data_IF_484925361438
#
_entry.id   IF_484925361438
#
_cell.length_a   1.000
_cell.length_b   1.000
_cell.length_c   1.000
_cell.angle_alpha   90.00
_cell.angle_beta   90.00
_cell.angle_gamma   90.00
#
_symmetry.space_group_name_H-M   'P 1'
#
loop_
_entity.id
_entity.type
_entity.pdbx_description
1 polymer ?
#
# COMPACT_ATOMS: atom_id res chain seq x y z
N UNK A 1 -12.95 20.93 -13.94
CA UNK A 1 -14.33 20.33 -13.10
C UNK A 1 -14.27 19.92 -12.11
N UNK A 2 -14.77 19.66 -10.61
CA UNK A 2 -14.74 18.45 -9.41
C UNK A 2 -14.85 17.35 -10.23
N UNK A 3 -14.07 16.31 -9.34
CA UNK A 3 -14.69 14.98 -10.07
C UNK A 3 -15.33 14.44 -9.39
N UNK A 4 -15.85 13.38 -9.97
CA UNK A 4 -17.36 12.51 -10.21
C UNK A 4 -17.24 11.56 -9.31
N UNK A 5 -16.14 10.75 -9.41
CA UNK A 5 -15.57 9.66 -8.92
C UNK A 5 -14.24 9.02 -8.32
N UNK A 6 -13.11 9.53 -8.96
CA UNK A 6 -11.69 9.85 -8.55
C UNK A 6 -11.56 11.00 -7.45
N UNK A 7 -11.19 10.35 -6.30
CA UNK A 7 -11.15 11.02 -5.45
C UNK A 7 -9.27 11.49 -4.96
N UNK A 8 -8.87 11.42 -3.96
CA UNK A 8 -7.53 11.67 -3.65
C UNK A 8 -6.82 10.53 -3.66
N UNK A 9 -7.19 9.29 -3.56
CA UNK A 9 -6.61 8.11 -3.54
C UNK A 9 -7.56 6.80 -4.04
N UNK A 10 -7.50 6.97 -5.32
CA UNK A 10 -8.32 6.29 -6.02
C UNK A 10 -9.98 6.62 -5.96
N UNK A 11 -11.51 5.43 -6.15
CA UNK A 11 -12.98 5.93 -5.83
C UNK A 11 -13.08 5.29 -4.50
N UNK A 12 -13.95 6.50 -3.72
CA UNK A 12 -14.13 5.34 -2.20
C UNK A 12 -14.96 5.82 -1.91
N UNK A 13 -16.18 5.03 -0.92
CA UNK A 13 -17.18 5.53 -0.18
C UNK A 13 -17.89 4.18 0.09
N UNK A 14 -18.69 4.35 1.10
CA UNK A 14 -19.45 2.91 1.61
C UNK A 14 -19.66 2.09 0.28
N UNK A 15 -19.31 1.27 0.64
CA UNK A 15 -19.76 -0.40 0.35
C UNK A 15 -21.10 -0.43 0.07
N UNK A 16 -21.45 -1.08 -1.59
CA UNK A 16 -23.01 -0.89 -1.58
C UNK A 16 -24.05 -0.12 -1.66
N UNK A 17 -23.32 1.77 -1.66
CA UNK A 17 -23.59 2.65 -1.73
C UNK A 17 -23.00 3.33 -2.52
N UNK A 18 -23.93 4.23 -3.47
CA UNK A 18 -22.93 5.12 -4.97
C UNK A 18 -22.13 5.68 -3.72
N UNK A 19 -20.87 5.89 -4.59
CA UNK A 19 -20.28 5.54 -6.01
C UNK A 19 -19.65 3.81 -5.66
N UNK A 20 -19.73 3.30 -4.86
CA UNK A 20 -19.24 2.28 -4.35
C UNK A 20 -19.87 1.06 -4.51
N UNK A 21 -20.51 0.61 -5.52
CA UNK A 21 -21.38 -0.78 -6.37
C UNK A 21 -20.88 -1.32 -6.78
N UNK A 22 -20.99 -2.85 -6.81
CA UNK A 22 -21.08 -3.77 -7.88
C UNK A 22 -21.12 -3.49 -9.49
N UNK A 23 -22.20 -2.45 -9.90
CA UNK A 23 -22.17 -2.36 -10.73
C UNK A 23 -21.11 -0.87 -11.40
N UNK A 24 -20.37 0.03 -10.28
CA UNK A 24 -19.57 0.85 -10.59
C UNK A 24 -18.44 0.57 -10.83
N UNK A 25 -18.33 -0.63 -10.02
CA UNK A 25 -16.49 -1.65 -10.01
C UNK A 25 -17.32 -2.31 -11.39
N UNK A 26 -17.98 -2.82 -11.90
CA UNK A 26 -17.78 -3.55 -13.20
C UNK A 26 -17.33 -2.35 -14.18
N UNK A 27 -18.23 -1.39 -14.23
CA UNK A 27 -18.24 -0.25 -15.59
C UNK A 27 -16.43 0.35 -15.03
N UNK A 28 -16.09 0.57 -14.18
CA UNK A 28 -14.38 0.91 -13.48
C UNK A 28 -13.60 -0.26 -14.23
N UNK A 29 -13.96 -1.92 -13.83
CA UNK A 29 -13.28 -2.64 -15.17
C UNK A 29 -12.84 -2.42 -16.35
N UNK A 30 -14.24 -2.27 -16.76
CA UNK A 30 -14.24 -2.21 -18.24
C UNK A 30 -13.77 -0.81 -18.90
N UNK A 31 -13.89 -0.05 -17.94
CA UNK A 31 -12.95 1.45 -18.36
C UNK A 31 -11.24 1.21 -18.48
N UNK A 32 -11.04 0.84 -17.25
CA UNK A 32 -9.55 0.78 -17.27
C UNK A 32 -9.38 -0.38 -18.38
N UNK A 33 -9.88 -1.84 -18.31
CA UNK A 33 -9.37 -2.52 -19.48
C UNK A 33 -9.88 -1.98 -20.86
N UNK A 34 -10.60 -1.02 -21.51
CA UNK A 34 -10.55 -0.50 -22.79
C UNK A 34 -9.14 0.03 -22.81
N UNK A 35 -8.54 0.98 -21.76
CA UNK A 35 -7.45 2.01 -21.89
C UNK A 35 -6.03 1.20 -21.76
N UNK A 36 -5.94 0.06 -21.13
CA UNK A 36 -5.08 -0.38 -20.44
C UNK A 36 -4.61 -1.54 -21.48
N UNK A 37 -6.04 -2.09 -22.55
CA UNK A 37 -5.26 -2.93 -23.80
C UNK A 37 -5.07 -2.85 -24.80
N UNK A 38 -3.62 -2.57 -24.83
CA UNK A 38 -2.80 -1.24 -26.13
C UNK A 38 -2.34 -2.91 -26.90
N UNK A 39 -1.52 -2.47 -28.02
CA UNK A 39 -0.92 -3.66 -28.57
C UNK A 39 -1.25 -4.41 -28.76
N UNK A 40 -0.55 -5.74 -29.45
CA UNK A 40 -0.65 -6.62 -29.72
C UNK A 40 -0.48 -8.29 -29.00
N UNK A 41 -0.46 -8.30 -27.67
CA UNK A 41 -0.19 -8.99 -26.99
C UNK A 41 -1.73 -9.79 -25.85
N UNK A 42 -1.14 -10.26 -24.98
CA UNK A 42 -2.55 -10.62 -24.10
C UNK A 42 -2.32 -10.04 -23.04
N UNK A 43 -3.21 -9.56 -22.77
CA UNK A 43 -3.15 -8.25 -21.65
C UNK A 43 -3.49 -8.65 -20.28
N UNK A 44 -2.98 -8.64 -19.30
CA UNK A 44 -3.11 -9.14 -17.70
C UNK A 44 -3.18 -8.02 -16.52
N UNK A 45 -4.40 -8.31 -15.49
CA UNK A 45 -4.61 -7.10 -14.90
C UNK A 45 -4.40 -8.30 -13.59
N UNK A 46 -3.37 -8.05 -12.35
CA UNK A 46 -3.53 -8.44 -10.70
C UNK A 46 -4.80 -7.65 -10.36
N UNK A 47 -5.65 -8.39 -9.44
CA UNK A 47 -6.68 -7.95 -8.53
C UNK A 47 -5.70 -8.43 -7.16
N UNK A 48 -5.87 -7.08 -6.23
CA UNK A 48 -5.19 -7.43 -4.55
C UNK A 48 -6.99 -6.88 -4.20
N UNK A 49 -6.83 -7.47 -2.66
CA UNK A 49 -8.07 -6.41 -1.69
C UNK A 49 -7.34 -6.48 -0.28
N UNK A 50 -7.86 -6.32 0.44
CA UNK A 50 -8.00 -5.92 1.81
C UNK A 50 -8.67 -7.39 2.05
N UNK A 51 -9.06 -7.50 3.62
CA UNK A 51 -9.80 -8.51 4.44
C UNK A 51 -11.32 -7.59 4.40
N UNK A 52 -11.59 -6.62 3.93
CA UNK A 52 -13.37 -6.52 4.15
C UNK A 52 -14.25 -7.53 3.10
N UNK A 53 -15.42 -7.52 4.06
CA UNK A 53 -16.57 -8.36 3.02
C UNK A 53 -16.96 -7.47 2.08
N UNK A 54 -16.96 -6.60 1.24
CA UNK A 54 -17.61 -5.82 0.71
C UNK A 54 -16.26 -6.32 -0.64
N UNK A 55 -15.10 -6.84 -0.72
CA UNK A 55 -14.28 -6.98 -1.36
C UNK A 55 -14.50 -8.48 -2.01
N UNK A 56 -15.82 -9.64 -1.40
CA UNK A 56 -16.12 -10.82 -2.29
C UNK A 56 -17.07 -10.60 -3.21
N UNK A 57 -17.98 -9.11 -3.37
CA UNK A 57 -18.32 -8.15 -4.29
C UNK A 57 -17.88 -7.53 -5.05
N UNK A 58 -16.92 -6.39 -5.29
CA UNK A 58 -16.09 -6.14 -6.05
C UNK A 58 -15.00 -6.39 -6.52
N UNK A 59 -14.84 -7.43 -6.24
CA UNK A 59 -13.26 -7.99 -6.45
C UNK A 59 -13.73 -9.16 -7.65
N UNK A 60 -14.99 -9.57 -8.04
CA UNK A 60 -15.75 -10.52 -8.97
C UNK A 60 -16.33 -9.25 -9.59
N UNK A 61 -17.07 -8.56 -9.41
CA UNK A 61 -17.20 -7.25 -10.47
C UNK A 61 -16.11 -6.66 -11.24
N UNK A 62 -15.50 -6.49 -10.67
CA UNK A 62 -13.71 -5.68 -11.44
C UNK A 62 -13.70 -6.79 -12.45
N UNK A 63 -13.34 -7.98 -12.32
CA UNK A 63 -13.01 -9.41 -12.95
C UNK A 63 -13.89 -9.31 -14.18
N UNK A 64 -15.21 -9.46 -13.75
CA UNK A 64 -16.08 -9.44 -15.03
C UNK A 64 -16.10 -8.33 -16.12
N UNK A 65 -15.73 -7.08 -15.64
CA UNK A 65 -15.16 -6.28 -16.50
C UNK A 65 -14.25 -5.97 -17.60
N UNK A 66 -13.11 -6.50 -16.70
CA UNK A 66 -11.59 -6.56 -17.15
C UNK A 66 -11.60 -8.16 -18.35
N UNK A 67 -13.00 -9.53 -17.88
CA UNK A 67 -12.94 -10.30 -18.95
C UNK A 67 -13.70 -10.06 -20.29
N UNK A 68 -14.10 -8.86 -19.68
CA UNK A 68 -15.26 -8.46 -20.87
C UNK A 68 -15.00 -7.63 -21.66
N UNK A 69 -13.61 -7.11 -21.51
CA UNK A 69 -12.73 -6.19 -22.47
C UNK A 69 -11.51 -7.33 -23.17
N UNK A 70 -11.42 -8.76 -22.43
CA UNK A 70 -10.77 -9.44 -23.24
C UNK A 70 -8.96 -9.12 -22.53
N UNK A 71 -9.08 -8.93 -21.27
CA UNK A 71 -7.66 -9.21 -20.58
C UNK A 71 -8.07 -10.17 -19.07
N UNK A 72 -6.61 -10.78 -19.14
CA UNK A 72 -6.81 -11.95 -18.25
C UNK A 72 -6.97 -11.43 -16.95
N UNK A 73 -7.05 -12.21 -15.63
CA UNK A 73 -7.35 -11.46 -14.56
C UNK A 73 -6.81 -12.32 -13.57
N UNK A 74 -5.50 -11.95 -12.63
CA UNK A 74 -4.76 -12.87 -11.77
C UNK A 74 -5.65 -11.83 -10.57
N UNK A 75 -5.61 -13.07 -9.91
CA UNK A 75 -6.18 -12.57 -7.90
C UNK A 75 -4.92 -13.04 -7.30
N UNK A 76 -4.85 -12.03 -6.63
CA UNK A 76 -3.94 -11.98 -5.46
C UNK A 76 -4.65 -12.33 -4.43
N UNK A 77 -6.07 -12.34 -3.79
CA UNK A 77 -6.46 -12.47 -2.81
C UNK A 77 -6.05 -11.67 -1.65
N UNK A 78 -6.47 -11.36 -0.41
CA UNK A 78 -5.93 -10.81 0.92
C UNK A 78 -4.47 -10.24 0.67
N UNK A 79 -3.88 -9.06 0.53
CA UNK A 79 -2.67 -8.75 0.34
C UNK A 79 -2.51 -7.09 0.31
N UNK A 80 -1.11 -6.63 1.12
CA UNK A 80 -0.85 -4.88 1.36
C UNK A 80 -1.08 -4.71 -0.33
N UNK A 81 -1.58 -3.43 -0.27
CA UNK A 81 -1.80 -1.99 -1.38
C UNK A 81 -0.34 -2.45 -1.95
N UNK A 82 1.28 -2.48 -1.41
CA UNK A 82 2.23 -2.65 -1.47
C UNK A 82 2.97 -3.78 -2.45
N UNK A 83 2.32 -4.85 -2.20
CA UNK A 83 2.13 -6.10 -2.51
C UNK A 83 1.86 -5.56 -4.49
N UNK A 84 -0.04 -5.31 -4.19
CA UNK A 84 -0.09 -4.85 -5.57
C UNK A 84 0.66 -4.38 -6.86
N UNK A 85 1.41 -2.83 -6.35
CA UNK A 85 2.22 -2.40 -7.16
C UNK A 85 3.21 -3.03 -7.53
N UNK A 86 4.25 -3.56 -6.49
CA UNK A 86 5.50 -4.71 -6.49
C UNK A 86 4.78 -6.22 -7.71
N UNK A 87 3.63 -7.05 -7.32
CA UNK A 87 3.34 -7.83 -8.35
C UNK A 87 3.19 -7.44 -9.33
N UNK A 88 2.52 -5.95 -9.89
CA UNK A 88 2.52 -5.51 -11.52
C UNK A 88 3.20 -5.34 -12.02
N UNK A 89 4.56 -5.07 -11.63
CA UNK A 89 5.99 -5.13 -11.87
C UNK A 89 6.31 -6.73 -12.44
N UNK A 90 6.29 -6.95 -11.27
CA UNK A 90 7.31 -8.58 -11.14
C UNK A 90 6.50 -9.65 -12.43
N UNK A 91 5.01 -9.60 -12.60
CA UNK A 91 3.73 -10.35 -13.59
C UNK A 91 4.13 -9.79 -14.65
N UNK A 92 4.23 -8.30 -15.23
CA UNK A 92 4.66 -8.00 -15.96
C UNK A 92 3.15 -7.38 -16.31
N UNK A 93 2.20 -7.50 -15.53
CA UNK A 93 1.16 -6.90 -15.88
C UNK A 93 0.60 -5.66 -16.61
N UNK A 94 -0.34 -5.60 -16.76
CA UNK A 94 -0.33 -4.03 -17.72
C UNK A 94 -1.11 -3.33 -16.67
N UNK A 95 -1.98 -3.49 -15.83
CA UNK A 95 -2.72 -2.50 -14.56
C UNK A 95 -2.67 -3.72 -13.78
N UNK A 96 -2.56 -3.17 -12.16
CA UNK A 96 -2.89 -3.36 -11.05
C UNK A 96 -3.82 -2.55 -10.07
N UNK A 97 -4.91 -3.60 -9.29
CA UNK A 97 -6.32 -3.56 -8.68
C UNK A 97 -5.88 -3.32 -7.27
N UNK A 98 -6.22 -2.33 -6.67
CA UNK A 98 -6.35 -2.93 -4.95
C UNK A 98 -7.61 -2.30 -4.25
N UNK A 99 -8.07 -3.28 -3.86
CA UNK A 99 -9.63 -3.22 -3.06
C UNK A 99 -9.74 -2.88 -2.01
N UNK A 100 -9.31 -1.40 -1.36
CA UNK A 100 -9.14 -0.94 -0.04
C UNK A 100 -9.77 0.17 0.50
N UNK A 101 -9.94 0.10 1.48
CA UNK A 101 -10.22 1.88 1.93
C UNK A 101 -9.05 1.81 3.09
N UNK A 102 -7.90 1.35 3.17
CA UNK A 102 -6.72 1.89 4.33
C UNK A 102 -7.86 1.39 5.42
N UNK A 103 -7.03 2.95 6.43
CA UNK A 103 -7.66 2.60 7.70
C UNK A 103 -8.81 3.16 7.90
N UNK A 104 -9.84 2.90 7.12
CA UNK A 104 -11.29 3.40 7.21
C UNK A 104 -12.08 2.00 7.83
N UNK A 105 -13.32 2.41 8.79
CA UNK A 105 -13.72 1.11 9.17
C UNK A 105 -14.06 0.24 7.98
N UNK A 106 -15.18 -1.12 8.34
CA UNK A 106 -15.25 -2.13 7.65
C UNK A 106 -16.18 -2.03 6.28
N UNK A 107 -17.31 -1.09 6.37
CA UNK A 107 -18.30 -0.64 5.75
C UNK A 107 -17.88 0.21 4.95
N UNK A 108 -16.92 0.97 4.41
CA UNK A 108 -16.20 1.62 3.31
C UNK A 108 -15.07 1.08 2.30
N UNK A 109 -15.34 1.05 1.63
CA UNK A 109 -14.22 0.39 0.39
C UNK A 109 -13.74 1.83 -0.94
N UNK A 110 -12.67 0.98 -1.53
CA UNK A 110 -12.07 1.48 -2.78
C UNK A 110 -11.26 1.06 -3.74
N UNK A 111 -11.24 1.76 -4.48
CA UNK A 111 -10.52 1.21 -5.32
C UNK A 111 -9.27 2.25 -6.20
N UNK A 112 -8.04 1.20 -5.71
CA UNK A 112 -6.89 1.72 -6.63
C UNK A 112 -6.74 1.05 -7.67
N UNK A 113 -5.67 1.97 -8.69
CA UNK A 113 -5.44 1.75 -10.05
C UNK A 113 -3.89 1.70 -9.82
N UNK A 114 -3.13 1.16 -10.55
CA UNK A 114 -1.59 0.93 -10.89
C UNK A 114 -1.14 0.59 -12.00
N UNK A 115 -0.82 1.24 -12.83
CA UNK A 115 0.20 1.19 -14.23
C UNK A 115 0.70 -0.06 -14.22
N UNK A 116 1.32 0.10 -15.56
CA UNK A 116 2.60 -1.29 -15.28
C UNK A 116 3.79 -1.19 -14.82
N UNK A 117 4.09 0.64 -14.58
CA UNK A 117 5.34 0.80 -13.66
C UNK A 117 4.70 0.91 -12.44
N UNK A 118 3.91 -0.05 -11.74
CA UNK A 118 4.01 0.21 -10.64
C UNK A 118 3.30 1.62 -9.96
N UNK A 119 3.20 2.34 -10.23
CA UNK A 119 2.85 3.87 -9.53
C UNK A 119 1.42 4.01 -10.02
N UNK A 120 0.63 4.88 -9.05
CA UNK A 120 -0.56 5.08 -9.03
C UNK A 120 -0.94 5.79 -10.81
N UNK A 121 -2.13 5.87 -10.77
CA UNK A 121 -2.38 6.68 -12.54
C UNK A 121 -2.37 7.95 -12.38
N UNK A 122 -2.25 8.54 -13.29
CA UNK A 122 -1.78 9.95 -13.72
C UNK A 122 -3.51 10.22 -14.18
N UNK A 123 -3.69 11.99 -13.44
CA UNK A 123 -5.03 12.62 -13.39
C UNK A 123 -5.80 12.72 -14.95
N UNK A 124 -4.82 12.65 -15.82
CA UNK A 124 -5.33 12.78 -17.65
C UNK A 124 -5.70 10.89 -17.39
N UNK A 125 -5.35 9.84 -16.66
CA UNK A 125 -5.63 8.33 -17.24
C UNK A 125 -7.23 8.38 -16.37
N UNK A 126 -6.89 8.69 -15.00
CA UNK A 126 -8.04 8.66 -14.28
C UNK A 126 -9.40 9.49 -14.51
N UNK A 127 -9.30 10.68 -15.19
CA UNK A 127 -10.20 11.49 -16.16
C UNK A 127 -10.99 10.97 -17.31
N UNK A 128 -9.97 10.11 -17.97
CA UNK A 128 -9.93 8.76 -18.62
C UNK A 128 -11.01 8.25 -18.85
N UNK A 129 -10.18 7.19 -17.30
CA UNK A 129 -11.52 6.46 -17.20
C UNK A 129 -13.50 6.61 -16.49
N UNK A 130 -12.94 7.87 -15.71
CA UNK A 130 -13.98 8.42 -15.42
C UNK A 130 -14.94 8.76 -16.49
N UNK A 131 -14.52 9.41 -17.46
CA UNK A 131 -15.47 9.48 -18.47
C UNK A 131 -16.15 8.50 -19.52
N UNK A 132 -15.28 7.53 -19.66
CA UNK A 132 -15.95 6.31 -19.68
C UNK A 132 -16.95 5.53 -18.87
N UNK A 133 -16.99 5.41 -17.64
CA UNK A 133 -17.52 4.58 -16.71
C UNK A 133 -19.24 5.18 -17.09
N UNK A 134 -19.33 6.52 -17.21
CA UNK A 134 -20.58 6.89 -18.02
C UNK A 134 -21.02 6.81 -19.29
N UNK A 135 -19.72 6.34 -20.47
CA UNK A 135 -20.27 6.32 -21.64
C UNK A 135 -20.95 4.60 -21.67
N UNK A 136 -21.60 4.10 -22.90
CA UNK A 136 -21.90 2.74 -23.23
C UNK A 136 -21.02 2.37 -24.44
N UNK A 137 -20.57 1.00 -23.20
CA UNK A 137 -18.98 0.13 -23.88
C UNK A 137 -19.54 -1.11 -24.66
N UNK A 138 -20.62 -1.30 -24.71
CA UNK A 138 -21.50 -2.56 -25.79
C UNK A 138 -20.80 -2.72 -26.72
N UNK A 139 -19.98 -1.45 -27.59
CA UNK A 139 -19.31 -1.90 -29.00
C UNK A 139 -17.91 -2.20 -28.77
N UNK A 140 -17.18 -1.56 -27.55
CA UNK A 140 -16.18 -2.47 -27.23
C UNK A 140 -15.54 -3.82 -26.42
N UNK A 141 -16.70 -4.20 -26.30
CA UNK A 141 -16.82 -5.86 -25.76
C UNK A 141 -15.62 -6.67 -26.77
N UNK A 142 -15.29 -7.27 -25.80
CA UNK A 142 -14.46 -8.39 -26.66
C UNK A 142 -15.13 -9.46 -27.21
N UNK A 143 -15.28 -10.00 -28.41
CA UNK A 143 -15.56 -11.01 -29.10
C UNK A 143 -15.16 -12.23 -28.08
N UNK A 144 -16.45 -13.11 -28.55
CA UNK A 144 -16.70 -14.82 -27.38
C UNK A 144 -15.35 -15.23 -27.37
N UNK A 145 -14.40 -15.78 -28.24
CA UNK A 145 -13.17 -16.42 -28.58
C UNK A 145 -12.12 -16.08 -28.20
N UNK A 146 -12.14 -14.24 -27.93
CA UNK A 146 -10.97 -13.28 -27.25
C UNK A 146 -11.56 -12.37 -25.81
N UNK A 147 -12.14 -12.88 -25.33
CA UNK A 147 -12.52 -12.90 -23.55
C UNK A 147 -11.40 -13.35 -22.85
N UNK A 148 -11.21 -12.59 -21.57
CA UNK A 148 -10.53 -12.89 -20.60
C UNK A 148 -10.52 -14.09 -19.76
N UNK A 149 -9.43 -14.61 -19.28
CA UNK A 149 -9.85 -15.85 -18.20
C UNK A 149 -9.30 -15.24 -17.06
N UNK A 150 -10.01 -16.08 -15.87
CA UNK A 150 -9.33 -15.67 -14.45
C UNK A 150 -8.38 -17.16 -13.95
N UNK A 151 -7.41 -16.37 -13.49
CA UNK A 151 -6.84 -17.19 -12.12
C UNK A 151 -6.65 -16.96 -10.95
N UNK A 152 -6.37 -17.85 -10.38
CA UNK A 152 -5.60 -17.07 -8.60
C UNK A 152 -4.43 -17.65 -8.73
N UNK A 153 -3.64 -16.74 -8.18
CA UNK A 153 -1.98 -16.97 -8.29
C UNK A 153 -1.59 -17.18 -6.30
N UNK A 154 -1.43 -19.26 -6.18
CA UNK A 154 -0.99 -19.22 -5.22
C UNK A 154 -0.42 -18.85 -4.21
N UNK A 155 1.17 -18.68 -4.94
CA UNK A 155 2.78 -18.45 -4.29
C UNK A 155 2.60 -17.12 -3.57
N UNK A 156 1.44 -16.32 -3.81
CA UNK A 156 1.75 -14.45 -3.95
C UNK A 156 1.92 -14.06 -2.68
N UNK A 157 2.02 -14.94 -0.94
CA UNK A 157 2.13 -14.71 0.23
C UNK A 157 3.93 -14.75 -0.18
N UNK A 158 4.23 -16.19 -0.29
CA UNK A 158 5.68 -15.63 -0.38
C UNK A 158 6.72 -15.22 -1.13
N UNK A 159 6.06 -14.66 -2.14
CA UNK A 159 6.69 -13.54 -3.33
C UNK A 159 6.74 -12.34 -2.50
N UNK A 160 5.70 -11.65 -1.81
CA UNK A 160 5.76 -10.83 -1.59
C UNK A 160 6.98 -10.56 0.06
N UNK A 161 6.34 -11.38 0.63
CA UNK A 161 7.53 -12.29 2.07
C UNK A 161 8.95 -11.89 1.52
N UNK A 162 9.20 -12.84 0.78
CA UNK A 162 10.73 -12.55 -0.03
C UNK A 162 10.89 -10.97 -0.61
N UNK A 163 10.43 -10.54 -1.51
CA UNK A 163 10.57 -9.37 -1.66
C UNK A 163 11.09 -8.31 -0.49
N UNK A 164 9.83 -8.19 0.55
CA UNK A 164 10.35 -7.51 1.70
C UNK A 164 11.23 -7.93 2.37
N UNK A 165 11.72 -9.22 2.60
CA UNK A 165 12.97 -9.28 3.71
C UNK A 165 14.50 -9.06 2.69
N UNK A 166 14.02 -8.68 1.47
CA UNK A 166 15.50 -8.83 0.34
C UNK A 166 15.41 -7.09 0.74
N UNK A 167 14.65 -6.25 1.34
CA UNK A 167 14.95 -4.69 1.79
C UNK A 167 15.84 -4.65 2.58
N UNK A 168 15.63 -5.58 3.64
CA UNK A 168 16.46 -6.01 5.08
C UNK A 168 18.55 -5.75 4.42
N UNK A 169 19.22 -5.11 5.25
CA UNK A 169 20.13 -5.00 4.98
C UNK A 169 21.08 -6.28 5.33
N UNK A 170 21.43 -7.18 3.71
CA UNK A 170 22.22 -8.32 4.13
C UNK A 170 23.25 -8.68 5.24
N UNK A 171 22.84 -9.74 5.82
CA UNK A 171 24.06 -10.00 7.19
C UNK A 171 23.31 -9.77 8.35
N UNK A 172 22.54 -8.57 8.51
CA UNK A 172 21.86 -8.45 9.88
C UNK A 172 20.58 -9.33 9.68
N UNK A 173 20.41 -9.57 11.21
CA UNK A 173 19.09 -10.28 11.30
C UNK A 173 18.30 -9.78 12.31
N UNK A 174 16.62 -10.15 13.00
CA UNK A 174 16.30 -9.72 14.49
C UNK A 174 16.71 -10.21 15.25
N UNK A 175 17.52 -11.20 15.03
CA UNK A 175 18.02 -12.45 16.31
C UNK A 175 17.38 -11.51 17.66
N UNK A 176 17.12 -12.23 19.02
CA UNK A 176 17.12 -11.24 19.91
C UNK A 176 16.15 -10.05 20.21
N UNK A 177 15.98 -9.72 19.36
CA UNK A 177 14.61 -8.77 19.05
C UNK A 177 12.92 -9.35 19.69
N UNK A 178 12.57 -8.82 20.22
CA UNK A 178 11.02 -8.97 19.94
C UNK A 178 9.94 -8.15 20.37
N UNK A 179 9.27 -8.11 19.12
CA UNK A 179 8.33 -7.34 18.19
C UNK A 179 6.88 -7.68 18.32
N UNK A 180 6.27 -6.64 18.67
CA UNK A 180 4.22 -7.09 18.50
C UNK A 180 4.40 -6.27 17.24
N UNK A 181 3.48 -7.08 16.57
CA UNK A 181 2.60 -6.63 15.26
C UNK A 181 1.75 -6.25 15.25
N UNK A 182 0.83 -5.11 14.84
CA UNK A 182 -0.71 -5.46 15.06
C UNK A 182 -1.27 -4.91 13.31
N UNK A 183 -1.85 -5.94 12.91
CA UNK A 183 -2.20 -5.93 11.46
C UNK A 183 -3.30 -5.32 10.85
N UNK A 184 -4.18 -5.13 12.11
CA UNK A 184 -5.56 -3.94 12.07
C UNK A 184 -6.42 -5.18 11.40
N UNK A 185 -6.42 -6.50 11.69
CA UNK A 185 -7.09 -7.47 10.94
C UNK A 185 -7.28 -6.87 9.58
N UNK A 186 -5.93 -6.83 8.75
CA UNK A 186 -5.85 -6.05 7.67
C UNK A 186 -5.16 -6.94 6.87
N UNK A 187 -4.86 -6.58 5.14
CA UNK A 187 -4.53 -7.25 3.96
C UNK A 187 -2.42 -7.70 4.83
N UNK A 188 -2.19 -7.06 5.62
CA UNK A 188 -0.65 -7.85 6.07
C UNK A 188 -0.98 -8.98 7.04
N UNK A 189 -1.84 -9.14 7.59
CA UNK A 189 -2.10 -10.33 8.68
C UNK A 189 -1.34 -11.81 8.34
N UNK A 190 -1.33 -12.20 7.55
CA UNK A 190 0.16 -13.44 7.32
C UNK A 190 1.37 -12.73 6.75
N UNK A 191 1.26 -11.88 6.22
CA UNK A 191 2.70 -11.28 5.92
C UNK A 191 3.57 -10.70 6.51
N UNK A 192 2.77 -10.14 7.03
CA UNK A 192 3.60 -9.27 8.36
C UNK A 192 4.49 -10.10 9.14
N UNK A 193 3.49 -10.71 9.75
CA UNK A 193 4.19 -11.80 10.88
C UNK A 193 5.46 -12.98 10.18
N UNK A 194 4.98 -13.69 9.44
CA UNK A 194 6.00 -14.15 8.43
C UNK A 194 7.04 -13.40 8.33
N UNK A 195 7.40 -12.19 7.94
CA UNK A 195 8.58 -12.02 7.32
C UNK A 195 9.24 -11.30 8.46
N UNK A 196 8.72 -10.86 9.52
CA UNK A 196 9.80 -10.10 11.29
C UNK A 196 10.41 -11.61 11.64
N UNK A 197 9.41 -12.79 11.41
CA UNK A 197 9.85 -14.10 12.21
C UNK A 197 11.08 -14.66 11.49
N UNK A 198 10.91 -15.15 10.00
CA UNK A 198 11.53 -15.44 9.01
C UNK A 198 13.01 -14.52 9.25
N UNK A 199 13.02 -13.41 9.29
CA UNK A 199 14.70 -12.41 9.71
C UNK A 199 14.77 -12.82 11.18
N UNK A 200 14.53 -12.98 12.02
CA UNK A 200 14.71 -14.11 13.04
C UNK A 200 13.99 -13.32 14.28
N UNK A 201 13.44 -12.74 14.23
CA UNK A 201 12.41 -11.65 15.36
C UNK A 201 11.62 -12.87 16.53
N UNK A 202 11.34 -12.64 17.39
CA UNK A 202 10.26 -12.91 18.46
C UNK A 202 9.26 -12.09 18.31
N UNK A 203 8.13 -12.88 17.55
CA UNK A 203 6.77 -11.87 16.80
C UNK A 203 5.42 -12.33 18.05
N UNK A 204 5.25 -11.51 18.30
CA UNK A 204 3.78 -11.33 19.30
C UNK A 204 3.20 -10.58 18.43
N UNK A 205 2.37 -11.20 17.98
CA UNK A 205 0.77 -10.75 17.00
C UNK A 205 -0.44 -10.16 17.73
N UNK A 206 -1.14 -9.39 17.41
CA UNK A 206 -2.04 -9.03 16.92
C UNK A 206 -3.12 -8.36 16.17
N UNK A 207 -4.53 -8.40 15.85
CA UNK A 207 -4.83 -7.97 14.66
C UNK A 207 -4.78 -8.88 13.58
N UNK A 208 -4.62 -10.38 13.81
CA UNK A 208 -4.20 -10.94 12.71
C UNK A 208 -5.51 -12.42 12.25
N UNK A 209 -6.74 -11.99 12.93
CA UNK A 209 -8.01 -12.87 12.95
C UNK A 209 -8.60 -12.03 11.79
N UNK A 210 -9.04 -11.91 11.19
CA UNK A 210 -9.70 -10.80 9.85
C UNK A 210 -10.99 -12.08 9.84
N UNK A 211 -12.20 -11.09 10.04
CA UNK A 211 -13.93 -11.86 9.90
C UNK A 211 -14.21 -11.06 9.34
N UNK A 212 -14.08 -9.94 8.32
CA UNK A 212 -14.56 -9.44 7.19
C UNK A 212 -15.67 -7.89 7.43
N UNK A 213 -15.59 -7.66 9.23
CA UNK A 213 -16.18 -6.86 9.85
C UNK A 213 -15.12 -6.19 10.85
N UNK A 214 -13.83 -6.68 11.05
CA UNK A 214 -12.92 -6.21 12.63
C UNK A 214 -11.68 -5.12 12.06
N UNK A 215 -11.65 -5.39 10.75
CA UNK A 215 -10.97 -4.33 10.35
C UNK A 215 -10.41 -2.95 10.48
N UNK A 216 -9.31 -2.76 10.74
CA UNK A 216 -9.48 -1.55 11.64
C UNK A 216 -9.77 -0.88 13.29
N UNK A 217 -10.66 -2.12 13.43
CA UNK A 217 -11.60 -1.98 14.79
C UNK A 217 -10.50 -1.82 16.19
N UNK A 218 -10.18 -1.44 16.46
CA UNK A 218 -9.45 -1.00 17.92
C UNK A 218 -7.80 -1.86 17.66
N UNK A 219 -7.78 -1.91 16.53
CA UNK A 219 -6.66 -2.45 15.88
C UNK A 219 -5.93 -1.38 14.85
N UNK A 220 -4.35 -1.19 14.21
CA UNK A 220 -3.93 -0.73 13.39
C UNK A 220 -2.93 0.38 13.91
N UNK A 221 -2.52 0.94 12.66
CA UNK A 221 -2.11 2.19 13.05
C UNK A 221 -2.86 3.51 13.44
N UNK A 222 -4.48 3.43 13.34
CA UNK A 222 -4.63 4.61 13.96
C UNK A 222 -5.59 3.96 15.19
N UNK A 223 -5.15 3.06 15.96
CA UNK A 223 -5.63 3.03 16.89
C UNK A 223 -4.65 1.75 17.54
N UNK A 224 -3.29 2.85 18.26
CA UNK A 224 -2.23 2.10 18.54
C UNK A 224 -1.99 1.79 20.04
N UNK A 225 -3.53 1.60 20.46
CA UNK A 225 -3.56 1.51 21.81
C UNK A 225 -3.40 -0.04 22.43
N UNK A 226 -3.67 -0.88 22.15
CA UNK A 226 -3.55 -2.02 22.05
C UNK A 226 -1.97 -2.52 21.68
N UNK A 227 -1.64 -2.07 20.62
CA UNK A 227 -0.37 -2.57 20.50
C UNK A 227 1.06 -2.18 21.33
N UNK A 228 0.68 -0.31 21.89
CA UNK A 228 1.39 -0.01 22.94
C UNK A 228 1.47 -0.67 24.15
N UNK A 229 0.50 -0.91 24.95
CA UNK A 229 0.16 -1.87 25.83
C UNK A 229 0.90 -3.32 25.79
N UNK A 230 0.60 -3.75 25.05
CA UNK A 230 1.03 -5.07 24.31
C UNK A 230 2.59 -5.13 24.26
N UNK A 231 3.16 -3.91 24.08
CA UNK A 231 4.51 -3.98 24.03
C UNK A 231 5.48 -3.86 25.42
N UNK A 232 4.63 -3.26 26.39
CA UNK A 232 4.61 -3.10 27.55
C UNK A 232 4.70 -4.35 28.63
N UNK A 233 3.72 -4.82 28.27
CA UNK A 233 2.66 -6.49 28.60
C UNK A 233 4.22 -7.68 28.37
N UNK A 234 4.36 -7.80 27.15
CA UNK A 234 5.35 -8.67 26.59
C UNK A 234 6.62 -8.25 27.09
N UNK A 235 7.41 -7.22 27.41
CA UNK A 235 8.37 -6.67 27.52
C UNK A 235 8.99 -6.70 26.32
N UNK A 236 8.57 -6.29 24.88
CA UNK A 236 9.15 -6.16 23.66
C UNK A 236 10.11 -4.92 23.72
N UNK A 237 11.00 -5.48 22.56
CA UNK A 237 11.74 -3.84 22.56
C UNK A 237 11.36 -2.80 21.29
N UNK A 238 10.46 -2.87 20.71
CA UNK A 238 9.59 -2.19 19.67
C UNK A 238 7.91 -3.25 19.08
N UNK A 239 7.07 -2.20 18.88
CA UNK A 239 5.68 -2.40 18.45
C UNK A 239 5.26 -1.82 17.13
N UNK A 240 5.02 -2.64 16.02
CA UNK A 240 4.56 -1.77 14.94
C UNK A 240 3.55 -1.99 14.39
N UNK A 241 2.70 -0.73 14.37
CA UNK A 241 0.99 -1.25 14.35
C UNK A 241 0.74 -0.38 12.53
N UNK A 242 0.10 -1.48 11.57
CA UNK A 242 -0.08 -1.66 10.47
C UNK A 242 -1.30 -1.07 10.15
N UNK A 243 -1.42 -0.38 9.34
CA UNK A 243 -3.05 -0.14 8.76
C UNK A 243 -4.12 -0.78 7.81
N UNK A 244 -5.09 -0.70 7.61
CA UNK A 244 -5.65 -2.33 6.67
C UNK A 244 -5.39 -2.97 5.37
N UNK A 245 -4.92 -2.12 4.61
CA UNK A 245 -4.08 -2.17 3.42
C UNK A 245 -2.26 -2.00 3.52
N UNK A 246 -2.10 -2.01 5.06
CA UNK A 246 -0.18 -1.76 5.28
C UNK A 246 0.31 -0.64 4.12
N UNK A 247 -0.29 0.10 3.85
CA UNK A 247 0.95 1.48 2.98
C UNK A 247 1.04 2.40 4.13
N UNK A 248 0.84 1.81 5.64
CA UNK A 248 1.27 3.02 6.71
C UNK A 248 2.08 2.20 7.80
N UNK A 249 2.79 2.97 8.50
CA UNK A 249 3.02 2.07 9.79
C UNK A 249 2.91 2.70 10.42
N UNK A 250 2.95 3.10 11.74
CA UNK A 250 3.30 3.58 13.20
C UNK A 250 4.15 2.74 14.13
N UNK A 251 4.98 3.07 15.13
CA UNK A 251 6.13 2.68 15.69
C UNK A 251 5.48 3.04 17.46
N UNK A 252 5.72 2.01 18.27
CA UNK A 252 5.91 1.87 19.80
C UNK A 252 6.98 1.78 19.75
N UNK A 253 7.99 2.35 20.55
CA UNK A 253 8.97 2.49 21.92
C UNK A 253 9.28 1.00 22.93
N UNK A 254 10.03 0.78 23.28
CA UNK A 254 9.76 -0.25 24.48
C UNK A 254 8.80 0.40 25.71
N UNK A 255 8.48 1.40 25.70
CA UNK A 255 8.18 2.06 26.98
C UNK A 255 6.37 1.82 26.62
N UNK A 256 6.45 1.72 25.70
CA UNK A 256 4.96 1.84 24.69
C UNK A 256 4.80 3.34 23.82
N UNK A 257 5.27 4.04 24.15
CA UNK A 257 5.69 5.61 23.48
C UNK A 257 5.37 5.71 22.40
N UNK A 258 3.90 6.34 21.48
CA UNK A 258 4.10 6.17 19.76
C UNK A 258 5.17 7.10 19.25
N UNK A 259 5.76 6.58 18.06
CA UNK A 259 6.70 7.29 17.01
C UNK A 259 5.94 7.66 16.03
N UNK A 260 5.64 8.67 15.73
CA UNK A 260 4.66 8.75 14.17
C UNK A 260 5.72 8.85 13.26
N UNK A 261 4.89 9.05 11.95
CA UNK A 261 5.72 8.88 10.67
C UNK A 261 7.08 9.83 10.25
N UNK A 262 6.72 10.69 10.95
CA UNK A 262 8.01 12.28 10.95
C UNK A 262 8.67 11.59 11.85
N UNK A 263 8.76 10.99 12.47
CA UNK A 263 10.18 10.74 13.33
C UNK A 263 11.04 9.04 12.62
N UNK A 264 9.78 8.32 11.79
CA UNK A 264 10.36 7.31 11.33
C UNK A 264 11.10 7.66 9.83
N UNK A 265 10.22 9.35 9.59
CA UNK A 265 11.07 8.90 8.26
C UNK A 265 12.43 9.76 8.69
N UNK A 266 12.88 10.83 9.26
CA UNK A 266 13.70 11.18 10.24
C UNK A 266 14.92 10.01 10.64
N UNK A 267 14.63 8.88 11.41
CA UNK A 267 15.71 7.68 11.25
C UNK A 267 15.80 7.29 10.34
N UNK A 268 14.88 6.58 9.31
CA UNK A 268 15.52 6.04 8.15
C UNK A 268 16.63 7.64 7.08
N UNK A 269 16.10 8.59 7.09
CA UNK A 269 16.92 9.49 6.45
C UNK A 269 18.29 9.29 7.39
N UNK A 270 18.32 9.65 8.55
CA UNK A 270 19.62 9.92 8.73
C UNK A 270 20.96 8.44 8.87
N UNK A 271 20.22 7.18 9.27
CA UNK A 271 20.94 5.99 8.69
C UNK A 271 20.96 5.74 7.42
N UNK A 272 20.27 5.98 6.39
CA UNK A 272 20.80 6.18 5.04
C UNK A 272 21.70 7.09 4.93
N UNK A 273 21.85 8.20 5.16
CA UNK A 273 22.70 9.39 5.08
C UNK A 273 23.48 9.03 5.68
N UNK A 274 24.06 8.20 6.29
CA UNK A 274 25.40 8.47 7.12
C UNK A 274 25.77 6.87 6.44
N UNK A 275 24.88 5.90 5.50
CA UNK A 275 25.32 4.85 4.58
C UNK A 275 26.05 5.19 3.44
N UNK A 276 25.55 6.67 3.24
CA UNK A 276 25.68 7.35 1.51
C UNK A 276 24.64 6.70 0.40
N UNK A 277 23.39 6.10 1.27
CA UNK A 277 22.67 5.67 0.10
C UNK A 277 21.18 6.83 0.19
N UNK A 278 21.29 7.59 1.04
CA UNK A 278 20.23 8.72 0.42
C UNK A 278 20.83 9.80 -0.30
N UNK A 279 19.39 9.62 -1.39
CA UNK A 279 19.50 10.50 -2.58
C UNK A 279 18.16 11.83 -2.64
N UNK A 280 18.87 12.78 -3.52
CA UNK A 280 18.37 14.01 -3.85
C UNK A 280 18.45 14.85 -2.73
N UNK A 281 19.56 15.01 -1.55
CA UNK A 281 20.16 15.53 -0.37
C UNK A 281 18.63 15.85 0.45
N UNK A 282 17.97 15.00 0.49
CA UNK A 282 16.87 15.08 1.47
C UNK A 282 15.61 14.17 1.84
N UNK A 283 14.46 15.11 2.59
CA UNK A 283 13.51 14.09 2.61
C UNK A 283 12.35 14.70 2.21
N UNK A 284 11.44 14.10 1.32
CA UNK A 284 9.82 14.97 0.95
C UNK A 284 8.77 14.34 1.50
N UNK A 285 8.74 15.38 2.30
CA UNK A 285 7.61 15.28 3.36
C UNK A 285 6.02 15.98 2.75
N UNK A 286 4.63 16.14 3.19
CA UNK A 286 3.63 17.05 2.98
C UNK A 286 3.98 18.42 3.78
N UNK A 287 3.20 19.39 3.54
CA UNK A 287 2.89 20.27 4.64
C UNK A 287 2.19 20.31 5.89
N UNK A 288 2.20 19.04 6.18
CA UNK A 288 1.70 18.51 7.52
C UNK A 288 2.46 18.42 8.35
N UNK A 289 3.86 17.55 8.07
CA UNK A 289 4.75 17.10 8.68
C UNK A 289 5.11 18.94 9.65
N UNK A 290 6.03 17.82 10.75
CA UNK A 290 6.47 19.04 12.04
C UNK A 290 7.55 19.77 11.89
N UNK A 291 7.59 21.52 12.39
CA UNK A 291 8.94 21.79 12.22
C UNK A 291 10.14 20.94 13.01
N UNK A 292 9.56 20.37 14.44
CA UNK A 292 10.90 19.04 14.74
C UNK A 292 11.49 18.19 13.37
N UNK A 293 10.70 17.43 12.56
CA UNK A 293 11.50 16.98 11.53
C UNK A 293 12.13 17.77 10.71
N UNK A 294 11.78 19.37 10.20
CA UNK A 294 12.81 20.25 9.67
C UNK A 294 13.83 20.70 10.29
N UNK A 295 13.96 21.12 11.85
CA UNK A 295 15.36 21.54 12.35
C UNK A 295 16.00 19.95 12.45
N UNK A 296 15.52 18.59 12.80
CA UNK A 296 16.26 17.87 12.96
C UNK A 296 17.32 17.48 11.44
N UNK A 297 16.53 17.33 10.19
CA UNK A 297 17.14 17.39 9.11
C UNK A 297 17.93 18.22 8.41
N UNK A 298 17.87 19.24 8.77
CA UNK A 298 19.01 20.52 8.60
C UNK A 298 19.66 20.14 9.25
N UNK A 299 20.02 20.08 10.86
CA UNK A 299 20.83 19.67 11.38
C UNK A 299 21.83 18.57 10.83
N UNK A 300 21.37 17.81 10.04
CA UNK A 300 22.23 16.54 9.27
C UNK A 300 22.39 17.21 8.14
N UNK A 301 22.57 18.64 7.68
CA UNK A 301 23.03 18.98 6.39
C UNK A 301 21.77 18.69 5.38
N UNK A 302 20.70 18.17 5.71
CA UNK A 302 20.25 18.01 4.80
C UNK A 302 18.65 18.84 4.35
N UNK A 303 18.12 18.69 3.71
CA UNK A 303 16.91 19.54 3.15
C UNK A 303 15.48 18.65 2.83
N UNK A 304 14.38 19.09 3.83
CA UNK A 304 13.26 19.03 3.67
C UNK A 304 12.35 19.80 2.55
N UNK A 305 11.71 19.21 1.91
CA UNK A 305 11.02 19.95 0.71
C UNK A 305 9.08 19.19 1.26
N UNK A 306 8.47 20.31 0.97
CA UNK A 306 7.45 20.06 1.48
C UNK A 306 6.20 20.06 0.29
N UNK A 307 5.70 19.42 -0.09
CA UNK A 307 4.45 19.13 -1.04
C UNK A 307 3.06 19.19 -0.93
N UNK A 308 1.94 19.42 -1.27
CA UNK A 308 0.81 19.14 -0.69
C UNK A 308 0.06 18.00 -0.44
N UNK A 309 -0.78 18.25 0.67
CA UNK A 309 -1.30 17.07 1.12
C UNK A 309 -1.44 15.91 -0.04
N UNK A 310 -1.41 14.36 0.11
CA UNK A 310 -1.91 13.61 -0.17
C UNK A 310 -0.29 12.77 -0.76
N UNK A 311 -0.10 11.46 -0.38
CA UNK A 311 1.12 10.96 -1.04
C UNK A 311 1.26 11.03 -2.58
N UNK A 312 0.54 11.15 -3.65
CA UNK A 312 0.65 11.41 -4.38
C UNK A 312 1.86 12.13 -5.37
N UNK A 313 1.55 13.64 -4.02
CA UNK A 313 2.87 14.78 -4.57
C UNK A 313 3.70 14.42 -4.30
N UNK A 314 3.97 14.08 -2.45
CA UNK A 314 5.38 13.12 -2.28
C UNK A 314 6.53 12.00 -3.14
N UNK A 315 5.26 11.28 -3.62
CA UNK A 315 5.97 10.54 -4.94
C UNK A 315 6.21 10.79 -6.46
N UNK A 316 5.85 11.88 -6.74
CA UNK A 316 6.03 12.64 -8.33
C UNK A 316 6.92 13.63 -7.97
N UNK A 317 6.82 14.37 -6.81
CA UNK A 317 8.35 15.06 -6.86
C UNK A 317 9.43 14.34 -6.14
N UNK A 318 9.29 12.88 -5.46
CA UNK A 318 10.34 12.31 -5.52
C UNK A 318 11.27 11.77 -6.91
N UNK A 319 10.21 11.53 -7.37
CA UNK A 319 10.65 10.90 -8.33
C UNK A 319 11.09 11.71 -9.72
N UNK A 320 10.63 13.25 -9.83
CA UNK A 320 10.86 14.40 -10.35
C UNK A 320 12.60 14.70 -10.04
N UNK A 321 12.68 14.97 -9.19
CA UNK A 321 14.14 15.07 -8.29
C UNK A 321 14.82 14.22 -7.92
N UNK A 322 14.90 12.83 -8.06
CA UNK A 322 15.55 11.90 -7.54
C UNK A 322 15.80 11.84 -6.18
N UNK A 323 14.46 12.08 -5.51
CA UNK A 323 14.63 11.57 -3.65
C UNK A 323 14.04 9.98 -3.39
N UNK A 324 14.88 9.55 -2.78
CA UNK A 324 14.59 8.14 -2.24
C UNK A 324 14.15 8.01 -1.14
N UNK A 325 13.62 9.25 -0.33
CA UNK A 325 12.75 9.03 1.25
C UNK A 325 11.66 9.92 1.31
N UNK A 326 10.41 9.50 1.14
CA UNK A 326 9.07 10.70 1.62
C UNK A 326 8.25 10.00 2.22
N UNK A 327 7.19 10.90 2.67
CA UNK A 327 6.23 10.07 3.43
C UNK A 327 5.20 11.55 3.65
N UNK A 328 4.41 10.91 4.66
CA UNK A 328 3.52 11.66 5.59
C UNK A 328 3.49 11.38 6.88
N UNK A 329 3.15 11.94 7.76
CA UNK A 329 3.41 12.31 9.74
C UNK A 329 1.96 10.68 9.98
N UNK A 330 1.01 10.53 9.26
CA UNK A 330 0.30 9.37 9.18
C UNK A 330 0.85 7.86 8.74
N UNK A 331 2.65 8.41 9.02
CA UNK A 331 3.41 6.88 8.76
C UNK A 331 2.96 6.45 7.43
N UNK A 332 2.46 6.89 6.20
CA UNK A 332 2.58 6.49 4.44
C UNK A 332 3.79 6.77 4.59
N UNK A 333 5.16 6.14 4.39
CA UNK A 333 6.50 6.40 4.06
C UNK A 333 6.83 5.47 2.65
N UNK A 334 7.28 6.04 1.62
CA UNK A 334 8.07 6.02 0.74
C UNK A 334 9.37 5.55 0.40
N UNK A 335 9.68 4.72 0.40
CA UNK A 335 11.25 4.28 0.02
C UNK A 335 11.58 3.46 -1.27
N UNK A 336 11.89 4.63 -1.97
CA UNK A 336 12.09 4.63 -3.79
C UNK A 336 12.76 3.65 -4.64
N UNK A 337 13.58 3.45 -3.24
CA UNK A 337 14.64 2.18 -4.04
C UNK A 337 14.26 1.01 -3.92
N UNK A 338 13.17 0.50 -3.31
CA UNK A 338 12.31 -0.71 -3.34
C UNK A 338 11.22 -0.27 -3.32
N UNK A 339 10.03 0.44 -3.74
CA UNK A 339 8.72 0.41 -3.93
C UNK A 339 8.26 1.98 -4.65
N UNK A 340 7.24 1.41 -5.12
CA UNK A 340 6.28 2.66 -5.70
C UNK A 340 5.71 3.21 -5.26
N UNK A 341 5.40 3.10 -4.14
CA UNK A 341 3.96 3.49 -3.27
C UNK A 341 4.46 3.20 -1.61
N UNK A 342 3.78 3.66 -0.30
CA UNK A 342 3.92 3.80 0.92
C UNK A 342 3.77 1.78 1.16
N UNK A 343 4.78 1.69 1.88
CA UNK A 343 4.76 0.06 2.59
C UNK A 343 4.83 0.30 4.09
N UNK A 344 4.24 -0.15 4.61
CA UNK A 344 4.32 0.26 5.83
C UNK A 344 5.01 -0.98 6.69
N UNK A 345 5.41 -2.26 6.52
CA UNK A 345 6.33 -3.12 6.43
C UNK A 345 8.08 -2.97 5.84
N UNK A 346 7.77 -2.34 4.82
CA UNK A 346 9.96 -2.27 4.47
C UNK A 346 9.73 -0.42 5.29
N UNK A 347 8.81 -0.09 5.47
CA UNK A 347 9.82 1.18 6.39
C UNK A 347 9.50 0.84 7.48
N UNK A 348 8.76 -0.24 8.32
CA UNK A 348 9.24 -0.41 9.25
C UNK A 348 10.38 -1.99 9.55
N UNK A 349 11.22 -2.46 8.69
CA UNK A 349 12.24 -2.99 8.51
C UNK A 349 13.34 -2.29 8.39
N UNK A 350 13.06 -0.98 7.98
CA UNK A 350 14.38 0.15 7.92
C UNK A 350 14.28 0.63 9.20
N UNK A 351 13.67 0.72 9.56
CA UNK A 351 13.40 1.16 11.33
C UNK A 351 14.77 0.33 12.01
N UNK A 352 13.83 -0.94 12.07
CA UNK A 352 14.48 -1.99 13.00
C UNK A 352 15.89 -2.33 12.28
N UNK A 353 16.54 -1.89 11.08
CA UNK A 353 17.82 -2.25 10.40
C UNK A 353 18.68 -1.45 11.11
N UNK A 354 17.93 0.50 11.57
CA UNK A 354 18.42 1.56 12.19
C UNK A 354 19.04 1.21 13.67
N UNK A 355 18.17 -0.06 14.21
CA UNK A 355 18.07 -0.34 16.08
C UNK A 355 19.55 -1.23 15.83
N UNK A 356 19.69 -2.30 14.62
CA UNK A 356 20.51 -3.30 15.15
C UNK A 356 21.79 -3.52 14.59
#
# INVERSE_FOLDING_TARGET
>A
MARKYFGTDGIRGTANTDPMTAETALKVGMAAGRIFTRGAHRHTVVIGKDTRLSGYMLEPAMAAGFIAMGMDVIFAGPMPTPAVAMLTRSLRADLGVMISASHNPFHDSGIKLFGPDGYKLSDETEEQIESMIEAEMQSALADSDKLGRAKRLDDVEGRYIEFVKNTFPRGLCLDGLKIVVDCANGAAYKVAPAALWELGADVVTYGVEPDGFNINKYCGSTDTRTMCRMVREHGADIGIALDGDADRVLVADETGKLIDGDQLMATVAESWHRDGRLTGGGVVATVMSNLGLEHYVQGLGLDLVRTQVGDRYVVEHMRTNGFNVGGEQSGHIVLSEYTTTGDGLIAGLEVLSAMV
#
